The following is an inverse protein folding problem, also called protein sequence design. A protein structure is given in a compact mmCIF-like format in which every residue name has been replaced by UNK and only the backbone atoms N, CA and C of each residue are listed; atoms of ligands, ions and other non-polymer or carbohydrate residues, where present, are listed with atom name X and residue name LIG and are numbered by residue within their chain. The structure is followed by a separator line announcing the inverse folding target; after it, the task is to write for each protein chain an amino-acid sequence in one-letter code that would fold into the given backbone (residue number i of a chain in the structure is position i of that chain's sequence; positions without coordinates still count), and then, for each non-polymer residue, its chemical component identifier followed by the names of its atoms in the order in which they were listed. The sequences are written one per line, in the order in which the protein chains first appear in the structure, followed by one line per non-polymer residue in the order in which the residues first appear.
data_IF_628036447902
#
_entry.id   IF_628036447902
#
_cell.length_a   1.000
_cell.length_b   1.000
_cell.length_c   1.000
_cell.angle_alpha   90.00
_cell.angle_beta   90.00
_cell.angle_gamma   90.00
#
_symmetry.space_group_name_H-M   'P 1'
#
loop_
_entity.id
_entity.type
_entity.pdbx_description
1 polymer ?
#
# COMPACT_ATOMS: atom_id res chain seq x y z
N UNK A 1 -9.80 19.71 -6.55
CA UNK A 1 -9.69 18.25 -5.84
C UNK A 1 -11.25 17.47 -5.74
N UNK A 2 -11.31 16.40 -5.77
CA UNK A 2 -12.78 15.85 -5.35
C UNK A 2 -13.20 15.83 -3.79
N UNK A 3 -14.13 15.96 -3.68
CA UNK A 3 -14.52 16.18 -2.04
C UNK A 3 -14.36 14.73 -1.29
N UNK A 4 -14.34 14.73 0.26
CA UNK A 4 -14.10 13.40 0.72
C UNK A 4 -15.55 12.08 0.36
N UNK A 5 -16.58 12.92 0.11
CA UNK A 5 -17.98 11.92 0.07
C UNK A 5 -17.65 11.74 -1.43
N UNK A 6 -17.40 12.50 -2.74
CA UNK A 6 -16.57 11.88 -3.82
C UNK A 6 -15.76 10.80 -4.19
N UNK A 7 -14.74 10.83 -2.98
CA UNK A 7 -14.18 10.01 -2.76
C UNK A 7 -14.57 8.34 -2.18
N UNK A 8 -15.20 8.81 -1.66
CA UNK A 8 -15.58 7.66 -0.77
C UNK A 8 -16.61 7.23 -1.87
N UNK A 9 -17.59 7.70 -2.26
CA UNK A 9 -18.50 7.19 -3.32
C UNK A 9 -17.60 6.10 -4.90
N UNK A 10 -16.46 6.66 -4.54
CA UNK A 10 -16.03 6.78 -5.97
C UNK A 10 -14.82 4.97 -5.43
N UNK A 11 -14.80 4.43 -4.24
CA UNK A 11 -14.23 3.54 -3.92
C UNK A 11 -13.06 3.71 -3.19
N UNK A 12 -12.45 4.65 -2.84
CA UNK A 12 -11.34 5.34 -1.79
C UNK A 12 -11.35 4.63 -0.45
N UNK A 13 -10.15 4.02 0.14
CA UNK A 13 -10.20 3.44 0.97
C UNK A 13 -11.03 4.38 2.44
N UNK A 14 -11.51 3.95 3.17
CA UNK A 14 -11.87 4.30 4.38
C UNK A 14 -12.41 3.78 5.64
N UNK A 15 -11.30 3.02 7.05
CA UNK A 15 -11.09 2.18 7.44
C UNK A 15 -12.54 1.61 7.70
N UNK A 16 -13.25 2.23 8.60
CA UNK A 16 -14.34 2.05 9.24
C UNK A 16 -15.66 1.36 8.08
N UNK A 17 -15.49 2.03 6.99
CA UNK A 17 -16.60 1.55 6.12
C UNK A 17 -15.76 -0.05 5.13
N UNK A 18 -14.40 0.18 5.12
CA UNK A 18 -13.69 -0.93 4.42
C UNK A 18 -14.38 -1.99 5.50
N UNK A 19 -13.60 -2.37 6.66
CA UNK A 19 -13.65 -2.96 7.51
C UNK A 19 -14.70 -3.87 7.91
N UNK A 20 -15.82 -2.87 7.97
CA UNK A 20 -16.85 -3.33 8.74
C UNK A 20 -18.20 -3.61 7.29
N UNK A 21 -18.50 -3.21 5.94
CA UNK A 21 -18.96 -3.05 5.06
C UNK A 21 -18.57 -4.07 3.49
N UNK A 22 -17.28 -3.11 3.04
CA UNK A 22 -16.92 -2.73 1.93
C UNK A 22 -15.30 -3.23 1.88
N UNK A 23 -14.60 -4.58 1.57
CA UNK A 23 -13.44 -4.97 1.91
C UNK A 23 -12.62 -5.10 0.15
N UNK A 24 -13.95 -4.56 -0.27
CA UNK A 24 -12.75 -4.29 -1.63
C UNK A 24 -12.39 -2.99 -1.43
N UNK A 25 -12.43 -2.29 -0.90
CA UNK A 25 -11.88 -0.53 -1.06
C UNK A 25 -10.38 -1.27 -0.92
N UNK A 26 -9.65 -1.99 0.14
CA UNK A 26 -8.35 -2.28 -0.19
C UNK A 26 -7.64 -2.32 -1.41
N UNK A 27 -8.46 -2.41 -2.67
CA UNK A 27 -8.00 -3.09 -3.71
C UNK A 27 -8.32 -1.64 -5.09
N UNK A 28 -9.69 -1.50 -4.41
CA UNK A 28 -10.39 0.00 -5.42
C UNK A 28 -9.75 1.08 -4.98
N UNK A 29 -9.27 1.29 -4.08
CA UNK A 29 -8.55 2.47 -3.45
C UNK A 29 -7.37 2.29 -4.21
N UNK A 30 -6.93 1.85 -4.95
CA UNK A 30 -5.26 1.77 -5.56
C UNK A 30 -5.57 2.48 -6.92
N UNK A 31 -6.74 2.73 -7.41
CA UNK A 31 -7.20 2.99 -8.82
C UNK A 31 -7.87 4.91 -8.60
N UNK A 32 -8.29 4.98 -7.75
CA UNK A 32 -8.57 6.43 -7.35
C UNK A 32 -7.53 7.36 -6.94
N UNK A 33 -7.38 8.13 -7.48
CA UNK A 33 -6.46 9.50 -7.17
C UNK A 33 -7.21 10.75 -6.80
N UNK A 34 -6.86 11.51 -5.38
CA UNK A 34 -7.02 13.19 -5.81
C UNK A 34 -7.07 13.85 -6.35
N UNK A 35 -7.16 13.79 -7.51
CA UNK A 35 -7.32 15.06 -8.87
C UNK A 35 -5.81 14.59 -9.78
N UNK A 36 -6.05 15.28 -10.57
CA UNK A 36 -5.25 14.92 -11.93
C UNK A 36 -3.46 15.47 -11.47
N UNK A 37 -3.09 15.51 -11.06
CA UNK A 37 -1.79 16.17 -10.29
C UNK A 37 -1.16 14.64 -9.75
N UNK A 38 -2.26 13.94 -8.60
CA UNK A 38 -2.14 12.97 -7.73
C UNK A 38 -2.11 12.01 -8.69
N UNK A 39 -2.69 11.63 -9.64
CA UNK A 39 -2.53 10.86 -11.01
C UNK A 39 -1.69 11.09 -11.73
N UNK A 40 -1.12 12.02 -12.21
CA UNK A 40 0.13 12.30 -13.30
C UNK A 40 1.35 11.77 -11.97
N UNK A 41 1.53 12.10 -11.34
CA UNK A 41 2.80 11.80 -10.27
C UNK A 41 2.54 9.98 -10.61
N UNK A 42 1.48 9.48 -9.84
CA UNK A 42 1.38 8.23 -9.57
C UNK A 42 1.82 7.80 -10.90
N UNK A 43 1.56 7.87 -12.22
CA UNK A 43 1.44 7.43 -13.23
C UNK A 43 2.88 7.65 -14.21
N UNK A 44 3.80 8.71 -13.61
CA UNK A 44 4.98 9.23 -13.99
C UNK A 44 5.88 8.18 -13.11
N UNK A 45 5.90 7.63 -12.12
CA UNK A 45 6.14 7.28 -10.72
C UNK A 45 6.07 5.51 -11.29
N UNK A 46 5.20 5.27 -11.34
CA UNK A 46 4.28 3.69 -12.03
C UNK A 46 5.41 3.45 -13.91
N UNK A 47 5.23 4.44 -14.53
CA UNK A 47 6.12 4.55 -15.86
C UNK A 47 7.73 3.75 -15.18
N UNK A 48 8.39 5.21 -14.67
CA UNK A 48 9.82 4.66 -14.33
C UNK A 48 10.27 3.19 -13.69
N UNK A 49 9.13 2.98 -12.38
CA UNK A 49 9.60 2.10 -12.09
C UNK A 49 8.94 0.66 -12.37
N UNK A 50 8.00 1.52 -12.56
CA UNK A 50 6.89 -0.29 -13.26
C UNK A 50 7.80 -0.38 -15.22
N UNK A 51 8.24 0.03 -16.02
CA UNK A 51 8.75 -0.48 -16.82
C UNK A 51 9.89 -1.31 -16.69
N UNK A 52 11.13 -0.60 -15.61
CA UNK A 52 12.20 -1.36 -15.53
C UNK A 52 11.80 -2.81 -14.41
N UNK A 53 11.13 -2.58 -13.78
CA UNK A 53 10.23 -3.93 -12.63
C UNK A 53 9.63 -5.22 -14.01
N UNK A 54 8.96 -4.48 -14.81
CA UNK A 54 8.07 -5.42 -15.36
C UNK A 54 9.41 -5.94 -16.60
N UNK A 55 10.25 -5.61 -16.85
CA UNK A 55 11.25 -6.25 -18.15
C UNK A 55 12.01 -6.72 -17.04
N UNK A 56 12.57 -6.93 -15.81
CA UNK A 56 13.31 -7.70 -14.58
C UNK A 56 12.21 -8.77 -14.32
N UNK A 57 11.47 -8.97 -13.60
CA UNK A 57 10.52 -9.61 -13.00
C UNK A 57 9.74 -10.20 -13.66
N UNK A 58 9.53 -9.86 -15.19
CA UNK A 58 8.37 -10.53 -16.09
C UNK A 58 7.23 -10.11 -15.66
N UNK A 59 5.68 -10.27 -16.87
CA UNK A 59 5.15 -9.56 -16.61
C UNK A 59 4.11 -9.97 -15.42
N UNK A 60 3.73 -11.59 -15.07
CA UNK A 60 3.18 -11.63 -14.29
C UNK A 60 3.69 -11.64 -13.55
N UNK A 61 5.00 -11.66 -12.95
CA UNK A 61 5.44 -11.37 -11.44
C UNK A 61 5.16 -9.86 -10.85
N UNK A 62 5.11 -8.81 -11.49
CA UNK A 62 5.19 -7.50 -11.54
C UNK A 62 3.70 -7.37 -11.53
N UNK A 63 2.90 -8.11 -11.89
CA UNK A 63 1.80 -7.43 -11.65
C UNK A 63 1.17 -8.00 -9.98
N UNK A 64 1.49 -9.40 -10.48
CA UNK A 64 1.24 -10.18 -8.71
C UNK A 64 2.01 -9.04 -7.39
N UNK A 65 3.36 -8.61 -7.85
CA UNK A 65 3.68 -7.58 -6.92
C UNK A 65 3.27 -6.18 -6.58
N UNK A 66 3.24 -5.47 -7.82
CA UNK A 66 2.14 -4.39 -7.47
C UNK A 66 1.16 -4.58 -6.91
N UNK A 67 0.05 -6.04 -6.66
CA UNK A 67 -1.04 -6.12 -6.22
C UNK A 67 -0.94 -6.10 -4.92
N UNK A 68 -0.17 -6.74 -4.86
CA UNK A 68 0.16 -7.61 -2.86
C UNK A 68 1.09 -6.23 -2.49
N UNK A 69 1.68 -5.17 -2.84
CA UNK A 69 2.46 -3.99 -2.61
C UNK A 69 1.01 -3.38 -2.19
N UNK A 70 0.15 -3.07 -3.31
CA UNK A 70 -0.45 -2.10 -3.04
C UNK A 70 -1.24 -3.01 -1.67
N UNK A 71 -2.19 -3.76 -2.00
CA UNK A 71 -3.14 -4.68 -0.56
C UNK A 71 -2.44 -4.24 0.85
N UNK A 72 -0.93 -4.94 0.86
CA UNK A 72 -0.35 -4.52 2.04
C UNK A 72 -0.01 -2.88 2.40
N UNK A 73 -0.38 -2.09 1.67
CA UNK A 73 0.11 -0.51 1.93
C UNK A 73 -1.70 -0.08 2.51
N UNK A 74 -2.88 -0.69 1.68
CA UNK A 74 -3.79 -0.40 2.28
C UNK A 74 -4.24 -1.05 3.83
N UNK A 75 -3.58 -2.06 3.76
CA UNK A 75 -3.64 -3.33 5.26
C UNK A 75 -2.92 -2.49 6.12
N UNK A 76 -1.87 -1.92 6.05
CA UNK A 76 -0.74 -1.58 6.91
C UNK A 76 -1.52 -0.19 7.39
N UNK A 77 -2.24 0.79 6.65
CA UNK A 77 -2.83 2.28 6.53
C UNK A 77 -3.76 1.71 7.07
N UNK A 78 -4.82 0.68 7.26
CA UNK A 78 -5.90 0.28 7.77
C UNK A 78 -5.77 -0.12 9.41
N UNK A 79 -4.65 -1.01 9.75
CA UNK A 79 -3.82 -0.69 11.10
C UNK A 79 -3.26 0.33 11.93
N UNK A 80 -2.72 1.37 10.77
CA UNK A 80 -2.72 2.83 11.77
C UNK A 80 -3.87 3.27 12.12
N UNK A 81 -4.77 3.54 11.15
CA UNK A 81 -6.57 3.77 11.59
C UNK A 81 -6.81 2.99 13.39
N UNK A 82 -6.89 1.47 13.08
CA UNK A 82 -7.34 1.09 14.49
C UNK A 82 -6.14 1.57 15.43
N UNK A 83 -4.73 1.72 15.44
CA UNK A 83 -4.44 1.90 16.54
C UNK A 83 -4.68 3.33 16.96
N UNK A 84 -4.49 4.41 16.07
CA UNK A 84 -4.93 5.89 16.28
C UNK A 84 -6.88 6.17 16.87
N UNK A 85 -7.31 5.34 16.41
CA UNK A 85 -8.73 4.88 17.49
C UNK A 85 -8.88 4.67 18.40
N UNK A 86 -7.58 3.19 18.59
CA UNK A 86 -7.61 3.44 20.24
C UNK A 86 -6.79 4.26 21.01
N UNK A 87 -6.09 5.09 20.46
CA UNK A 87 -5.13 6.09 21.28
C UNK A 87 -6.31 7.15 21.83
N UNK A 88 -7.52 7.93 20.19
CA UNK A 88 -8.44 8.38 20.40
C UNK A 88 -9.65 8.17 21.92
N UNK A 89 -9.78 6.63 21.86
CA UNK A 89 -10.54 6.51 22.98
C UNK A 89 -9.96 6.41 24.26
N UNK A 90 -8.77 6.36 24.46
CA UNK A 90 -7.65 6.15 25.69
C UNK A 90 -7.45 7.95 26.19
N UNK A 91 -7.00 8.49 24.90
CA UNK A 91 -7.00 9.98 25.71
C UNK A 91 -7.85 10.59 26.12
N UNK A 92 -8.83 10.54 26.07
CA UNK A 92 -10.00 11.05 26.48
C UNK A 92 -10.29 12.44 25.75
N UNK A 93 -9.51 12.90 25.07
CA UNK A 93 -10.22 13.77 24.49
C UNK A 93 -10.22 14.05 22.71
N UNK A 94 -11.05 14.51 22.10
CA UNK A 94 -11.39 14.10 20.90
C UNK A 94 -9.80 14.82 20.19
N UNK A 95 -9.23 14.23 19.62
CA UNK A 95 -8.29 14.50 18.59
C UNK A 95 -8.57 14.33 17.31
N UNK A 96 -8.95 15.48 16.31
CA UNK A 96 -9.69 15.06 15.25
C UNK A 96 -8.21 14.05 14.43
N UNK A 97 -6.65 14.43 14.51
CA UNK A 97 -6.20 13.59 13.79
C UNK A 97 -5.45 12.00 13.77
N UNK A 98 -6.53 11.89 15.36
CA UNK A 98 -6.45 10.84 15.21
C UNK A 98 -7.84 9.81 14.96
N UNK A 99 -8.70 10.55 13.94
CA UNK A 99 -9.90 10.42 13.21
C UNK A 99 -9.62 9.51 11.95
N UNK A 100 -10.42 8.38 11.47
CA UNK A 100 -9.66 7.57 10.52
C UNK A 100 -9.87 8.71 9.31
N UNK A 101 -9.37 8.53 8.53
CA UNK A 101 -8.80 9.52 6.74
C UNK A 101 -9.57 8.49 6.15
N UNK A 102 -9.87 9.27 4.92
CA UNK A 102 -10.10 8.67 3.84
C UNK A 102 -8.59 8.62 2.90
N UNK A 103 -8.09 7.34 2.19
CA UNK A 103 -7.16 7.02 1.52
C UNK A 103 -7.36 6.36 0.44
N UNK A 104 -6.49 6.69 -0.81
CA UNK A 104 -6.53 6.62 -2.14
C UNK A 104 -5.01 6.78 -2.96
N UNK A 105 -4.99 5.89 -3.87
CA UNK A 105 -3.75 5.97 -5.05
C UNK A 105 -2.59 5.10 -5.07
N UNK A 106 -2.35 4.81 -6.10
CA UNK A 106 -1.30 3.54 -6.13
C UNK A 106 -0.31 3.45 -5.50
N UNK A 107 0.31 4.72 -5.18
CA UNK A 107 1.76 4.86 -4.60
C UNK A 107 2.05 3.91 -3.46
N UNK A 108 1.29 3.41 -2.76
CA UNK A 108 1.63 2.29 -2.16
C UNK A 108 2.19 1.50 -2.52
N UNK A 109 1.43 0.82 -4.00
CA UNK A 109 1.91 -0.35 -4.60
C UNK A 109 2.93 0.55 -5.59
N UNK A 110 3.13 1.56 -6.25
CA UNK A 110 4.61 2.46 -6.72
C UNK A 110 5.70 2.30 -5.96
N UNK A 111 5.58 2.45 -4.52
CA UNK A 111 6.32 2.21 -3.61
C UNK A 111 7.55 1.09 -3.19
N UNK A 112 6.16 0.23 -3.61
CA UNK A 112 6.59 -1.47 -3.24
C UNK A 112 7.47 -1.79 -4.46
N UNK A 113 7.21 -1.16 -5.65
CA UNK A 113 7.83 -1.60 -6.79
C UNK A 113 9.54 -0.91 -6.67
N UNK A 114 9.73 0.98 -6.52
CA UNK A 114 10.94 1.27 -5.98
C UNK A 114 11.54 0.62 -4.83
N UNK A 115 10.76 0.05 -4.14
CA UNK A 115 11.38 -0.82 -3.21
C UNK A 115 12.69 -1.71 -3.32
N UNK A 116 11.47 -2.86 -4.11
CA UNK A 116 12.06 -3.72 -5.21
C UNK A 116 13.11 -3.62 -5.76
N UNK A 117 13.69 -2.70 -6.69
CA UNK A 117 14.01 -1.88 -7.70
C UNK A 117 15.83 -1.43 -6.64
N UNK A 118 15.16 -1.13 -5.24
CA UNK A 118 15.95 -0.66 -4.47
C UNK A 118 16.94 -2.11 -3.62
N UNK A 119 16.16 -2.93 -3.32
CA UNK A 119 16.36 -4.35 -2.82
C UNK A 119 17.40 -5.23 -3.60
N UNK A 120 16.88 -4.98 -5.15
CA UNK A 120 17.56 -5.64 -6.09
C UNK A 120 18.68 -5.21 -6.61
N UNK A 121 18.80 -3.68 -6.38
CA UNK A 121 20.58 -3.08 -6.79
C UNK A 121 21.43 -3.10 -5.62
N UNK A 122 20.67 -3.43 -4.57
CA UNK A 122 21.70 -3.87 -3.12
C UNK A 122 22.07 -5.20 -3.30
N UNK A 123 21.74 -6.19 -4.16
CA UNK A 123 22.44 -7.39 -3.75
C UNK A 123 23.01 -7.77 -5.01
N UNK A 124 24.35 -8.62 -5.38
CA UNK A 124 24.78 -8.83 -5.89
C UNK A 124 24.11 -9.29 -7.39
N UNK A 125 24.55 -8.47 -8.29
CA UNK A 125 23.45 -8.90 -9.63
C UNK A 125 23.91 -10.15 -10.37
N UNK A 126 22.56 -10.71 -10.86
CA UNK A 126 22.53 -11.44 -11.33
C UNK A 126 22.45 -11.85 -13.01
N UNK A 127 23.64 -13.16 -13.47
CA UNK A 127 24.11 -13.08 -14.63
C UNK A 127 23.51 -13.12 -15.75
N UNK A 128 22.12 -13.48 -15.13
CA UNK A 128 20.23 -13.05 -16.30
C UNK A 128 20.00 -11.54 -16.41
N UNK A 129 20.62 -10.90 -15.42
CA UNK A 129 19.69 -9.42 -15.16
C UNK A 129 21.07 -8.31 -16.14
N UNK A 130 20.16 -8.14 -17.04
CA UNK A 130 20.53 -6.73 -18.45
C UNK A 130 20.60 -5.53 -18.13
N UNK A 131 20.14 -5.13 -16.79
CA UNK A 131 19.92 -3.42 -16.34
C UNK A 131 20.69 -3.70 -15.14
N UNK A 132 22.02 -2.78 -14.99
CA UNK A 132 22.46 -2.00 -14.44
C UNK A 132 21.55 -0.95 -13.31
N UNK A 133 20.83 -1.07 -11.97
CA UNK A 133 20.46 -0.52 -11.34
C UNK A 133 21.18 0.44 -10.50
N UNK A 134 21.26 1.85 -10.50
CA UNK A 134 21.62 2.88 -10.24
C UNK A 134 21.30 3.11 -8.34
N UNK A 135 21.61 1.86 -7.76
CA UNK A 135 21.59 2.14 -6.13
C UNK A 135 21.39 3.38 -5.18
N UNK A 136 22.26 4.38 -5.66
CA UNK A 136 22.34 5.60 -5.09
C UNK A 136 21.33 6.39 -5.61
N UNK A 137 20.78 6.47 -6.80
CA UNK A 137 19.55 7.01 -7.21
C UNK A 137 18.22 6.21 -6.31
N UNK A 138 18.41 5.26 -6.66
CA UNK A 138 17.29 4.72 -5.90
C UNK A 138 16.81 4.71 -4.38
N UNK A 139 18.19 4.70 -3.69
CA UNK A 139 17.82 4.51 -2.34
C UNK A 139 17.65 6.28 -2.28
N UNK A 140 18.12 6.96 -2.46
CA UNK A 140 18.02 8.86 -2.18
C UNK A 140 16.50 8.72 -2.64
N UNK A 141 15.94 8.59 -3.92
CA UNK A 141 14.70 8.74 -4.31
C UNK A 141 13.30 7.92 -3.63
N UNK A 142 14.01 7.40 -2.67
CA UNK A 142 12.61 5.99 -2.20
C UNK A 142 12.90 7.05 -0.57
N UNK A 143 14.43 7.35 -0.42
CA UNK A 143 14.29 8.01 0.98
C UNK A 143 13.61 9.56 0.76
N UNK A 144 13.34 10.41 -0.39
CA UNK A 144 12.84 11.71 -0.52
C UNK A 144 11.71 11.47 -0.32
N UNK A 145 11.47 10.25 -1.06
CA UNK A 145 9.86 10.09 -0.87
C UNK A 145 8.72 9.83 0.60
N UNK A 146 9.64 9.05 1.30
CA UNK A 146 9.60 8.70 2.73
C UNK A 146 9.72 10.40 3.84
N UNK A 147 10.72 10.50 3.54
CA UNK A 147 11.05 12.19 4.24
C UNK A 147 9.75 13.01 3.75
N UNK A 148 9.48 13.14 2.77
CA UNK A 148 8.01 14.36 1.86
C UNK A 148 7.38 13.37 2.41
N UNK A 149 6.75 12.31 2.33
CA UNK A 149 5.48 11.63 2.97
C UNK A 149 5.18 12.01 4.86
N UNK A 150 6.36 12.24 5.43
CA UNK A 150 6.41 13.34 6.86
C UNK A 150 6.15 14.26 7.22
N UNK A 151 6.59 14.77 5.94
CA UNK A 151 6.87 16.23 5.92
C UNK A 151 5.28 17.12 5.67
N UNK A 152 4.90 15.86 4.21
CA UNK A 152 3.13 16.93 3.76
C UNK A 152 2.11 16.15 4.48
N UNK A 153 1.19 17.29 5.03
CA UNK A 153 0.13 16.60 5.08
C UNK A 153 -0.64 15.32 4.20
N UNK A 154 -1.60 14.41 4.56
CA UNK A 154 -2.20 14.35 3.99
C UNK A 154 -1.43 13.20 2.95
N UNK A 155 0.05 12.68 2.73
CA UNK A 155 0.77 11.27 2.73
C UNK A 155 0.33 10.54 3.48
N UNK A 156 -0.13 9.14 3.08
CA UNK A 156 -0.58 7.93 3.68
C UNK A 156 0.95 7.08 4.13
N UNK A 157 2.01 7.45 4.82
CA UNK A 157 3.19 6.89 5.25
C UNK A 157 3.12 5.65 5.05
N UNK A 158 1.81 5.02 5.59
CA UNK A 158 2.06 3.32 6.17
C UNK A 158 1.45 2.92 5.13
N UNK A 159 0.62 3.61 4.03
CA UNK A 159 0.78 2.77 2.76
C UNK A 159 1.83 2.50 2.29
N UNK A 160 2.29 3.31 2.26
CA UNK A 160 3.82 3.79 1.88
C UNK A 160 4.69 2.79 1.96
N UNK A 161 5.10 2.93 3.44
CA UNK A 161 5.92 1.44 3.71
C UNK A 161 5.03 -0.26 3.91
N UNK A 162 4.12 -0.17 4.28
CA UNK A 162 3.68 -1.15 3.70
C UNK A 162 3.51 -1.89 2.34
N UNK A 163 3.88 -1.11 1.31
CA UNK A 163 4.11 -1.53 -0.19
C UNK A 163 5.63 -1.68 -0.13
N UNK A 164 6.27 -1.11 0.16
CA UNK A 164 7.59 -1.23 0.18
C UNK A 164 8.36 -2.48 1.20
N UNK A 165 7.50 -2.59 1.86
CA UNK A 165 8.09 -3.89 2.86
C UNK A 165 7.58 -5.13 1.90
N UNK A 166 6.18 -5.25 1.80
CA UNK A 166 6.01 -6.39 0.58
C UNK A 166 6.85 -6.30 -1.12
N UNK A 167 7.29 -4.95 -1.44
CA UNK A 167 8.23 -5.29 -2.28
C UNK A 167 9.46 -6.02 -2.46
N UNK A 168 9.75 -5.41 -1.00
CA UNK A 168 11.19 -5.86 -0.47
C UNK A 168 10.66 -7.45 -0.31
N UNK A 169 10.22 -7.65 0.05
CA UNK A 169 9.62 -9.35 0.48
C UNK A 169 10.15 -10.62 -0.51
N UNK A 170 8.62 -10.06 -1.20
CA UNK A 170 8.78 -10.53 -2.92
C UNK A 170 10.05 -10.58 -3.65
N UNK A 171 10.82 -9.46 -3.85
CA UNK A 171 12.05 -9.22 -4.29
C UNK A 171 13.17 -9.97 -4.01
N UNK A 172 13.19 -10.54 -2.62
CA UNK A 172 13.96 -11.22 -1.84
C UNK A 172 13.72 -13.17 -2.56
N UNK A 173 12.31 -13.35 -2.26
CA UNK A 173 12.25 -14.57 -2.81
C UNK A 173 11.93 -14.84 -4.20
N UNK A 174 12.18 -13.84 -4.78
CA UNK A 174 12.10 -13.72 -6.62
C UNK A 174 13.62 -13.87 -6.87
N UNK A 175 14.84 -13.37 -5.79
CA UNK A 175 16.05 -13.48 -6.31
C UNK A 175 16.74 -14.31 -5.71
N UNK A 176 16.12 -15.53 -4.65
CA UNK A 176 16.28 -16.38 -3.99
C UNK A 176 15.92 -17.59 -5.73
N UNK A 177 14.69 -17.25 -6.04
CA UNK A 177 14.11 -18.48 -6.99
C UNK A 177 15.50 -18.42 -8.54
N UNK A 178 15.37 -16.64 -8.84
CA UNK A 178 16.53 -16.66 -9.69
C UNK A 178 18.16 -17.71 -9.53
N UNK A 179 18.62 -17.45 -8.21
CA UNK A 179 19.73 -18.59 -7.71
C UNK A 179 19.81 -19.74 -7.81
N UNK A 180 18.23 -20.36 -7.42
CA UNK A 180 18.15 -21.72 -7.90
C UNK A 180 17.68 -22.53 -9.41
N UNK A 181 17.57 -21.47 -10.29
CA UNK A 181 17.38 -21.58 -11.33
C UNK A 181 15.76 -22.57 -11.59
N UNK A 182 14.85 -22.25 -10.81
CA UNK A 182 13.81 -22.73 -10.57
C UNK A 182 12.56 -21.62 -10.64
N UNK A 183 12.60 -21.18 -11.52
CA UNK A 183 11.85 -19.62 -12.00
C UNK A 183 10.39 -19.64 -11.98
N UNK A 184 9.28 -20.21 -12.69
CA UNK A 184 7.89 -20.43 -12.90
C UNK A 184 7.56 -20.63 -11.41
N UNK A 185 7.56 -21.60 -10.76
CA UNK A 185 6.69 -22.33 -9.52
C UNK A 185 6.74 -21.92 -8.29
N UNK A 186 8.46 -21.58 -8.39
CA UNK A 186 8.84 -20.22 -7.16
C UNK A 186 8.22 -19.15 -6.86
N UNK A 187 8.27 -18.34 -8.05
CA UNK A 187 7.36 -17.35 -8.26
C UNK A 187 6.44 -17.10 -7.74
N UNK A 188 4.86 -18.07 -8.24
CA UNK A 188 3.87 -18.06 -7.87
C UNK A 188 3.92 -18.46 -6.96
N UNK A 189 4.50 -19.52 -5.95
CA UNK A 189 4.87 -19.64 -4.34
C UNK A 189 4.85 -18.21 -3.62
N UNK A 190 6.18 -17.64 -4.17
CA UNK A 190 6.42 -16.32 -3.24
C UNK A 190 5.24 -15.39 -3.36
N UNK A 191 4.68 -15.22 -4.38
CA UNK A 191 3.11 -14.09 -5.14
C UNK A 191 1.84 -14.85 -3.99
N UNK A 192 1.93 -16.20 -4.13
CA UNK A 192 0.54 -16.73 -3.13
C UNK A 192 1.62 -16.64 -1.54
N UNK A 193 2.71 -16.54 -1.31
CA UNK A 193 2.85 -16.37 0.38
C UNK A 193 2.67 -15.04 0.32
N UNK A 194 2.60 -13.89 -0.44
CA UNK A 194 2.84 -12.38 0.19
C UNK A 194 1.30 -12.22 -0.23
N UNK A 195 0.47 -12.76 -1.28
CA UNK A 195 -0.94 -12.70 -0.64
C UNK A 195 -1.63 -13.31 0.61
N UNK A 196 -1.16 -14.50 1.11
CA UNK A 196 -1.22 -15.24 2.52
C UNK A 196 -0.96 -13.92 3.74
N UNK A 197 0.00 -13.56 3.20
CA UNK A 197 0.34 -12.29 4.24
C UNK A 197 -0.46 -11.08 4.65
N UNK A 198 -0.93 -10.40 3.09
CA UNK A 198 -1.89 -9.78 2.86
C UNK A 198 -3.52 -10.36 4.09
N UNK A 199 -3.48 -11.60 3.14
CA UNK A 199 -5.09 -12.42 4.11
C UNK A 199 -4.84 -11.66 5.62
N UNK A 200 -3.61 -12.79 6.26
CA UNK A 200 -2.82 -13.19 7.67
C UNK A 200 -3.53 -11.31 8.24
N UNK A 201 -2.57 -10.23 7.88
CA UNK A 201 -2.88 -9.03 7.98
C UNK A 201 -3.98 -8.46 8.05
N UNK A 202 -5.42 -8.70 7.43
CA UNK A 202 -6.51 -8.62 7.57
C UNK A 202 -7.90 -9.19 8.31
N UNK A 203 -6.89 -10.40 8.86
CA UNK A 203 -7.77 -10.73 9.92
C UNK A 203 -7.26 -10.45 11.29
N UNK A 204 -5.74 -9.85 11.00
CA UNK A 204 -5.34 -9.50 12.72
C UNK A 204 -6.05 -8.43 12.88
N UNK A 205 -6.00 -7.40 11.70
CA UNK A 205 -6.83 -6.44 11.69
C UNK A 205 -8.28 -6.41 12.30
N UNK A 206 -9.10 -7.20 12.11
CA UNK A 206 -10.50 -7.35 12.47
C UNK A 206 -10.81 -8.32 13.73
N UNK A 207 -9.69 -9.13 13.92
CA UNK A 207 -9.45 -8.97 15.61
C UNK A 207 -9.77 -7.85 16.39
N UNK A 208 -8.59 -6.72 15.62
CA UNK A 208 -8.47 -5.83 16.67
C UNK A 208 -9.65 -4.63 16.51
N UNK A 209 -10.39 -4.59 15.56
CA UNK A 209 -11.26 -4.02 15.39
C UNK A 209 -13.04 -4.51 16.35
N UNK A 210 -12.79 -5.41 17.12
CA UNK A 210 -14.04 -6.28 17.76
C UNK A 210 -14.13 -4.77 19.18
N UNK A 211 -12.95 -4.74 19.44
CA UNK A 211 -13.25 -3.89 21.12
C UNK A 211 -13.90 -1.94 20.40
N UNK A 212 -13.11 -1.43 18.90
CA UNK A 212 -13.57 -0.14 18.78
C UNK A 212 -14.70 -0.79 17.67
N UNK A 213 -15.76 -1.85 17.25
CA UNK A 213 -16.07 -1.67 16.51
C UNK A 213 -17.94 -0.58 16.84
N UNK A 214 -18.38 -0.21 18.05
CA UNK A 214 -19.17 0.25 17.90
C UNK A 214 -18.72 2.17 18.01
N UNK A 215 -17.57 3.11 18.08
CA UNK A 215 -16.90 3.95 17.65
C UNK A 215 -17.00 3.73 16.43
N UNK A 216 -16.91 2.53 15.25
CA UNK A 216 -17.01 2.94 13.85
C UNK A 216 -17.92 2.76 13.51
N UNK A 217 -19.01 2.24 13.94
CA UNK A 217 -20.56 1.94 13.72
C UNK A 217 -20.99 3.55 14.01
N UNK A 218 -20.59 4.40 15.26
CA UNK A 218 -21.16 5.85 15.32
C UNK A 218 -21.09 6.65 14.48
N UNK A 219 -19.44 6.70 13.83
CA UNK A 219 -19.02 7.38 12.53
C UNK A 219 -19.19 7.00 11.41
N UNK A 220 -19.61 5.96 11.39
CA UNK A 220 -20.26 5.72 9.88
C UNK A 220 -21.69 6.13 9.54
N UNK A 221 -22.72 5.84 10.93
CA UNK A 221 -23.86 6.41 10.89
C UNK A 221 -23.64 8.01 10.78
N UNK A 222 -23.17 9.03 11.14
CA UNK A 222 -22.94 9.88 11.57
C UNK A 222 -22.23 10.82 9.95
N UNK A 223 -21.56 9.88 9.31
CA UNK A 223 -21.34 10.08 7.92
C UNK A 223 -22.28 10.16 6.96
N UNK A 224 -23.42 9.36 7.13
CA UNK A 224 -24.71 8.75 6.21
C UNK A 224 -25.35 9.39 6.55
N UNK A 225 -25.53 10.32 7.39
CA UNK A 225 -26.36 11.63 8.04
C UNK A 225 -25.81 12.66 7.05
N UNK A 226 -24.81 12.75 7.14
CA UNK A 226 -23.88 14.01 6.31
C UNK A 226 -24.07 14.08 5.51
N UNK A 227 -23.65 13.14 4.39
CA UNK A 227 -23.42 12.34 2.73
C UNK A 227 -24.90 12.54 2.16
N UNK A 228 -26.63 12.45 3.37
CA UNK A 228 -27.52 11.97 2.59
C UNK A 228 -27.60 10.58 1.85
N UNK A 229 -26.55 9.55 1.78
CA UNK A 229 -26.32 8.39 2.03
C UNK A 229 -27.84 7.29 1.84
#
# INVERSE_FOLDING_TARGET
QPSTRDAILWGADYAPLTYLAEPMRLFSSMFFHFGLIHLMLNMWALYIFGSVAEQLFGRMYFIGLYVCAGLMGSLLSGYMNIQDSYNLIEGGVANPDLLPAVSAGASGAVMGLGASLTVLALLPMLPQQRFILDKKTLVMVMGLNLALGFMISGINNAAHIGGMLMGAFLTLLWYISQKMQRSHLFNLIALLVGFALCVLLYQHNLTLIEPIRPLWQEILEMMQQQLKL
#
